data_IF_339812462636
#
_entry.id   IF_339812462636
#
_cell.length_a   1.000
_cell.length_b   1.000
_cell.length_c   1.000
_cell.angle_alpha   90.00
_cell.angle_beta   90.00
_cell.angle_gamma   90.00
#
_symmetry.space_group_name_H-M   'P 1'
#
loop_
_entity.id
_entity.type
_entity.pdbx_description
1 polymer ?
#
# COMPACT_ATOMS: atom_id res chain seq x y z
N UNK A 1 -30.88 -17.56 -10.03
CA UNK A 1 -30.19 -17.61 -8.52
C UNK A 1 -28.81 -17.24 -8.66
N UNK A 2 -28.48 -16.20 -8.31
CA UNK A 2 -26.85 -15.85 -9.17
C UNK A 2 -26.04 -16.25 -7.58
N UNK A 3 -24.78 -16.89 -7.63
CA UNK A 3 -24.52 -17.06 -6.27
C UNK A 3 -23.17 -16.02 -6.41
N UNK A 4 -23.41 -15.07 -5.64
CA UNK A 4 -22.38 -14.22 -5.44
C UNK A 4 -22.13 -14.33 -4.03
N UNK A 5 -20.89 -15.08 -4.03
CA UNK A 5 -19.88 -15.33 -3.25
C UNK A 5 -19.58 -13.90 -2.63
N UNK A 6 -19.73 -13.68 -1.49
CA UNK A 6 -19.55 -12.82 -0.69
C UNK A 6 -18.16 -12.59 -0.28
N UNK A 7 -17.20 -11.90 -0.53
CA UNK A 7 -16.00 -12.40 -0.34
C UNK A 7 -15.82 -11.31 0.83
N UNK A 8 -15.44 -12.26 1.87
CA UNK A 8 -15.33 -11.90 3.66
C UNK A 8 -14.06 -10.89 3.50
N UNK A 9 -14.39 -9.78 4.33
CA UNK A 9 -13.65 -8.67 4.27
C UNK A 9 -12.70 -8.69 5.66
N UNK A 10 -12.95 -9.81 6.19
CA UNK A 10 -12.01 -10.26 7.55
C UNK A 10 -10.62 -11.24 7.02
N UNK A 11 -9.63 -10.90 7.69
CA UNK A 11 -8.67 -11.78 7.87
C UNK A 11 -8.64 -13.16 8.20
N UNK A 12 -8.22 -14.03 8.06
CA UNK A 12 -8.49 -15.66 8.42
C UNK A 12 -7.49 -15.57 9.26
N UNK A 13 -8.24 -16.47 9.71
CA UNK A 13 -7.64 -17.04 11.63
C UNK A 13 -6.30 -17.52 11.52
N UNK A 14 -6.15 -18.19 10.33
CA UNK A 14 -3.83 -18.24 10.40
C UNK A 14 -2.96 -17.00 10.20
N UNK A 15 -4.29 -16.27 9.40
CA UNK A 15 -3.19 -14.97 9.28
C UNK A 15 -3.28 -13.94 10.54
N UNK A 16 -4.41 -14.11 11.45
CA UNK A 16 -4.61 -13.74 12.27
C UNK A 16 -3.95 -14.23 13.75
N UNK A 17 -3.42 -15.61 13.47
CA UNK A 17 -2.39 -16.40 14.30
C UNK A 17 -1.08 -16.03 13.89
N UNK A 18 -0.62 -16.24 12.69
CA UNK A 18 0.54 -15.89 12.10
C UNK A 18 1.61 -14.09 12.86
N UNK A 19 0.49 -13.25 12.61
CA UNK A 19 0.32 -11.82 13.22
C UNK A 19 0.79 -11.73 14.35
N UNK A 20 -0.13 -12.50 15.41
CA UNK A 20 0.35 -12.99 16.80
C UNK A 20 1.67 -12.99 17.03
N UNK A 21 2.31 -14.24 16.49
CA UNK A 21 3.32 -14.79 16.58
C UNK A 21 4.31 -14.01 16.21
N UNK A 22 4.32 -13.26 15.05
CA UNK A 22 5.73 -12.40 14.82
C UNK A 22 5.51 -11.20 15.42
N UNK A 23 4.65 -10.92 16.10
CA UNK A 23 4.12 -9.27 16.33
C UNK A 23 4.40 -9.24 18.48
N UNK A 24 3.59 -10.61 18.62
CA UNK A 24 3.38 -10.66 20.24
C UNK A 24 2.32 -10.91 20.31
N UNK A 25 1.80 -10.74 21.76
CA UNK A 25 0.31 -11.13 22.14
C UNK A 25 -0.31 -9.56 22.49
N UNK A 26 0.17 -8.63 22.46
CA UNK A 26 -0.17 -7.07 22.32
C UNK A 26 -0.10 -6.23 21.58
N UNK A 27 -0.86 -5.38 21.84
CA UNK A 27 -1.18 -4.12 20.86
C UNK A 27 0.39 -3.80 20.20
N UNK A 28 1.03 -3.23 19.31
CA UNK A 28 1.55 -3.23 18.34
C UNK A 28 2.10 -1.83 19.00
N UNK A 29 1.42 -1.35 18.62
CA UNK A 29 1.47 0.32 18.95
C UNK A 29 1.61 0.70 20.05
N UNK A 30 0.25 0.31 21.31
CA UNK A 30 0.50 0.82 23.25
C UNK A 30 1.30 -0.07 23.82
N UNK A 31 1.54 -1.66 23.26
CA UNK A 31 1.65 -2.43 24.44
C UNK A 31 0.48 -3.24 24.93
N UNK A 32 -1.21 -2.77 25.25
CA UNK A 32 -2.27 -3.03 25.50
C UNK A 32 -2.23 -4.41 24.91
N UNK A 33 -2.97 -5.39 26.18
CA UNK A 33 -3.33 -6.89 25.77
C UNK A 33 -4.25 -7.03 24.98
N UNK A 34 -4.62 -8.38 24.37
CA UNK A 34 -5.35 -8.94 23.65
C UNK A 34 -5.98 -7.84 22.43
N UNK A 35 -4.79 -7.78 21.46
CA UNK A 35 -5.33 -6.72 20.44
C UNK A 35 -6.31 -7.20 19.23
N UNK A 36 -6.52 -6.58 18.74
CA UNK A 36 -7.29 -7.68 17.33
C UNK A 36 -6.63 -6.80 16.08
N UNK A 37 -6.55 -8.23 15.05
CA UNK A 37 -5.54 -8.05 13.95
C UNK A 37 -6.78 -7.41 13.30
N UNK A 38 -5.85 -6.25 12.44
CA UNK A 38 -6.52 -5.32 11.91
C UNK A 38 -5.61 -5.10 10.15
N UNK A 39 -6.03 -4.73 9.07
CA UNK A 39 -5.17 -4.67 8.01
C UNK A 39 -4.51 -3.09 7.98
N UNK A 40 -3.09 -2.97 7.84
CA UNK A 40 -2.50 -1.83 7.16
C UNK A 40 -3.00 -1.21 6.34
N UNK A 41 -3.10 -1.48 5.14
CA UNK A 41 -3.98 -0.99 3.94
C UNK A 41 -5.26 -1.69 4.10
N UNK A 42 -6.30 -1.00 4.12
CA UNK A 42 -7.80 -1.35 4.17
C UNK A 42 -8.18 -2.06 3.10
N UNK A 43 -9.00 -3.16 2.81
CA UNK A 43 -9.45 -3.98 1.42
C UNK A 43 -10.58 -3.05 0.86
N UNK A 44 -11.16 -2.30 1.35
CA UNK A 44 -11.71 -1.11 0.17
C UNK A 44 -11.27 0.28 0.66
N UNK A 45 -9.59 0.33 0.88
CA UNK A 45 -9.40 1.65 0.22
C UNK A 45 -9.30 1.87 -0.98
N UNK A 46 -9.94 3.08 -1.19
CA UNK A 46 -10.29 3.72 -2.43
C UNK A 46 -9.08 3.87 -3.50
N UNK A 47 -7.85 4.25 -3.14
CA UNK A 47 -6.20 4.41 -3.75
C UNK A 47 -5.58 2.89 -4.48
N UNK A 48 -6.14 1.50 -3.82
CA UNK A 48 -5.18 0.56 -4.62
C UNK A 48 -5.18 0.82 -5.69
N UNK A 49 -6.00 0.94 -6.63
CA UNK A 49 -5.76 0.83 -8.10
C UNK A 49 -4.92 1.65 -8.58
N UNK A 50 -4.27 2.98 -7.75
CA UNK A 50 -3.52 4.07 -8.37
C UNK A 50 -2.28 3.85 -7.84
N UNK A 51 -2.41 2.95 -6.68
CA UNK A 51 -0.79 2.60 -6.19
C UNK A 51 -0.28 1.39 -6.47
N UNK A 52 -1.05 0.21 -7.39
CA UNK A 52 -0.97 -0.73 -8.16
C UNK A 52 -0.82 -0.36 -9.48
N UNK A 53 -1.74 0.81 -10.43
CA UNK A 53 -0.97 0.94 -11.76
C UNK A 53 0.69 2.26 -11.35
N UNK A 54 0.67 2.40 -10.44
CA UNK A 54 1.91 2.99 -10.02
C UNK A 54 3.22 2.12 -10.13
N UNK A 55 3.03 0.69 -10.12
CA UNK A 55 3.70 -0.55 -9.27
C UNK A 55 3.90 -0.61 -7.84
N UNK A 56 3.72 -0.18 -6.95
CA UNK A 56 3.95 0.33 -5.32
C UNK A 56 3.58 -0.54 -4.62
N UNK A 57 2.19 -1.16 -5.05
CA UNK A 57 1.69 -2.21 -4.34
C UNK A 57 2.02 -3.59 -5.22
N UNK A 58 2.49 -4.61 -4.49
CA UNK A 58 3.36 -6.11 -5.09
C UNK A 58 3.09 -6.96 -3.82
N UNK A 59 2.25 -6.89 -2.68
CA UNK A 59 1.99 -7.81 -2.22
C UNK A 59 0.31 -8.06 -1.53
N UNK A 60 0.27 -9.56 -1.20
CA UNK A 60 -1.01 -9.59 -1.00
C UNK A 60 -2.14 -8.92 -0.18
N UNK A 61 -3.05 -8.29 0.01
CA UNK A 61 -4.28 -7.78 0.87
C UNK A 61 -4.26 -8.58 2.11
N UNK A 62 -4.78 -9.54 1.78
CA UNK A 62 -5.12 -10.46 2.74
C UNK A 62 -3.91 -11.37 3.03
N UNK A 63 -2.62 -11.06 3.30
CA UNK A 63 -1.47 -11.57 3.92
C UNK A 63 -1.17 -10.73 5.20
N UNK A 64 -0.08 -11.83 5.86
CA UNK A 64 -0.05 -11.24 7.13
C UNK A 64 1.21 -10.03 7.08
N UNK A 65 1.91 -10.02 5.66
CA UNK A 65 2.41 -8.88 5.32
C UNK A 65 1.90 -7.15 5.20
N UNK A 66 0.30 -7.55 5.64
CA UNK A 66 -0.47 -6.45 5.65
C UNK A 66 -1.33 -6.22 7.29
N UNK A 67 -1.18 -7.26 7.47
CA UNK A 67 -1.37 -7.37 9.02
C UNK A 67 -1.13 -6.88 10.47
N UNK A 68 -1.60 -6.13 11.55
CA UNK A 68 -1.17 -6.06 12.49
C UNK A 68 -1.89 -5.73 13.70
N UNK A 69 -1.44 -6.34 14.93
CA UNK A 69 -2.37 -6.31 16.10
C UNK A 69 -2.41 -4.89 16.70
N UNK A 70 -3.42 -4.38 16.70
CA UNK A 70 -3.81 -2.81 17.52
C UNK A 70 -5.21 -3.05 18.51
N UNK A 71 -4.56 -2.72 19.66
CA UNK A 71 -5.88 -2.20 20.49
C UNK A 71 -6.88 -1.55 19.90
N UNK A 72 -8.53 -2.02 20.46
CA UNK A 72 -9.81 -1.53 20.04
C UNK A 72 -9.31 0.20 19.85
N UNK A 73 -8.58 0.74 21.00
CA UNK A 73 -8.35 2.38 20.71
C UNK A 73 -7.51 2.91 19.89
N UNK A 74 -6.22 1.66 19.49
CA UNK A 74 -5.57 2.17 18.60
C UNK A 74 -5.94 2.20 17.52
N UNK A 75 -6.87 0.95 17.20
CA UNK A 75 -7.01 0.73 15.84
C UNK A 75 -8.31 1.74 15.34
N UNK A 76 -9.61 2.24 16.19
CA UNK A 76 -10.03 3.14 15.92
C UNK A 76 -9.10 4.49 15.01
N UNK A 77 -7.96 4.87 16.30
CA UNK A 77 -7.56 5.93 15.56
C UNK A 77 -6.29 5.46 14.67
N UNK A 78 -6.15 4.60 14.32
CA UNK A 78 -5.27 4.28 13.12
C UNK A 78 -6.42 4.39 11.79
N UNK A 79 -6.95 3.96 11.85
CA UNK A 79 -8.34 3.73 10.50
C UNK A 79 -9.18 5.02 10.60
N UNK A 80 -8.89 5.94 11.16
CA UNK A 80 -9.29 7.42 10.65
C UNK A 80 -8.82 7.53 9.41
N UNK A 81 -9.00 7.86 8.19
CA UNK A 81 -8.30 8.31 6.93
C UNK A 81 -8.05 9.71 6.98
N UNK A 82 -8.47 10.20 7.22
CA UNK A 82 -8.31 11.58 6.69
C UNK A 82 -7.67 12.43 8.15
N UNK A 83 -7.41 12.26 8.79
CA UNK A 83 -6.99 12.48 10.53
C UNK A 83 -6.63 11.98 11.27
N UNK A 84 -5.93 10.76 11.09
CA UNK A 84 -5.34 9.49 12.18
C UNK A 84 -4.95 10.03 13.52
N UNK A 85 -5.16 9.40 14.52
CA UNK A 85 -4.17 9.59 15.96
C UNK A 85 -3.12 8.68 15.49
N UNK A 86 -3.08 7.93 15.17
CA UNK A 86 -1.77 6.57 15.26
C UNK A 86 -1.41 6.52 13.75
N UNK A 87 -0.17 6.56 13.08
CA UNK A 87 0.46 5.95 12.27
C UNK A 87 1.54 5.59 12.75
N UNK A 88 2.64 4.92 12.04
CA UNK A 88 3.79 4.11 11.51
C UNK A 88 4.54 4.30 10.62
N UNK A 89 5.70 4.46 10.47
CA UNK A 89 6.11 4.30 8.90
C UNK A 89 7.84 3.22 9.21
N UNK A 90 8.28 3.42 8.23
CA UNK A 90 9.80 2.80 8.14
C UNK A 90 10.52 4.12 9.18
N UNK A 91 11.92 3.37 9.75
CA UNK A 91 12.65 4.38 11.06
C UNK A 91 13.55 4.68 10.00
N UNK A 92 13.69 4.65 8.77
CA UNK A 92 15.03 4.38 7.82
C UNK A 92 14.08 4.95 6.54
N UNK A 93 13.90 6.22 6.45
CA UNK A 93 12.95 6.64 4.98
C UNK A 93 14.25 6.77 3.97
N UNK A 94 15.65 7.19 4.67
CA UNK A 94 16.10 7.25 3.14
C UNK A 94 16.93 6.05 2.07
N UNK A 95 16.50 4.92 3.19
CA UNK A 95 16.93 3.94 2.55
C UNK A 95 15.60 3.43 1.41
N UNK A 96 14.41 4.25 1.18
CA UNK A 96 13.38 4.18 0.63
C UNK A 96 13.31 5.07 -1.09
N UNK A 97 14.03 6.17 -0.15
CA UNK A 97 13.95 7.70 -1.13
C UNK A 97 15.22 6.81 -2.06
N UNK A 98 16.58 6.45 -1.42
CA UNK A 98 17.67 5.99 -2.31
C UNK A 98 17.23 5.07 -3.31
N UNK A 99 16.39 3.96 -3.07
CA UNK A 99 15.93 2.78 -3.71
C UNK A 99 14.77 3.42 -4.65
N UNK A 100 14.31 4.42 -4.71
CA UNK A 100 13.58 4.81 -5.23
C UNK A 100 14.53 5.70 -6.68
N UNK A 101 15.49 6.35 -6.66
CA UNK A 101 15.94 7.07 -7.11
C UNK A 101 17.14 5.98 -8.19
N UNK A 102 17.64 5.23 -7.50
CA UNK A 102 17.95 3.90 -8.04
C UNK A 102 17.64 3.19 -8.81
N UNK A 103 16.17 3.11 -8.54
CA UNK A 103 15.18 2.28 -9.36
C UNK A 103 14.93 2.97 -10.34
N UNK A 104 14.21 4.31 -10.23
CA UNK A 104 14.14 5.53 -11.59
C UNK A 104 15.13 5.46 -12.62
N UNK A 105 16.70 5.73 -12.17
CA UNK A 105 17.55 5.62 -12.88
C UNK A 105 17.84 4.53 -13.84
N UNK A 106 17.82 3.09 -13.14
CA UNK A 106 18.16 2.16 -14.09
C UNK A 106 16.26 1.41 -14.92
N UNK A 107 15.22 1.77 -14.58
CA UNK A 107 14.34 2.36 -15.26
C UNK A 107 14.53 3.39 -16.72
N UNK A 108 15.08 4.47 -16.42
CA UNK A 108 15.91 5.27 -17.74
C UNK A 108 16.33 4.47 -18.54
N UNK A 109 17.70 4.31 -18.17
CA UNK A 109 18.94 3.67 -18.63
C UNK A 109 18.06 2.51 -19.52
N UNK A 110 17.24 1.41 -18.78
CA UNK A 110 16.58 0.34 -19.81
C UNK A 110 15.52 0.84 -20.98
N UNK A 111 15.15 2.14 -20.57
CA UNK A 111 14.39 2.59 -21.57
C UNK A 111 14.78 2.81 -23.04
N UNK A 112 16.11 3.91 -22.44
CA UNK A 112 16.78 4.35 -23.46
C UNK A 112 17.65 3.38 -24.74
N UNK A 113 17.46 2.19 -23.44
CA UNK A 113 18.74 0.93 -24.70
C UNK A 113 17.36 0.26 -25.13
N UNK A 114 15.74 0.63 -25.17
CA UNK A 114 14.81 0.31 -25.77
C UNK A 114 14.22 -0.90 -25.14
N UNK A 115 14.02 -1.23 -23.72
CA UNK A 115 14.26 -1.98 -23.17
C UNK A 115 13.10 -1.84 -22.06
N UNK A 116 11.84 -1.21 -21.99
CA UNK A 116 11.13 -0.68 -20.58
C UNK A 116 10.92 -1.64 -19.73
N UNK A 117 11.45 -1.10 -18.82
CA UNK A 117 11.16 -2.20 -17.39
C UNK A 117 10.48 -1.39 -16.35
N UNK A 118 9.73 -2.82 -15.50
CA UNK A 118 8.67 -2.79 -14.39
C UNK A 118 9.43 -1.81 -13.56
N UNK A 119 9.23 -0.63 -12.25
CA UNK A 119 9.08 -0.03 -11.23
C UNK A 119 9.16 -1.76 -9.97
N UNK A 120 10.74 -1.21 -9.44
CA UNK A 120 10.83 -2.67 -8.67
C UNK A 120 10.48 -1.54 -7.18
N UNK A 121 10.31 -2.25 -6.18
CA UNK A 121 10.12 -1.57 -4.61
C UNK A 121 10.86 -2.25 -3.43
N UNK A 122 11.16 -1.93 -2.42
CA UNK A 122 11.73 -2.62 -1.66
C UNK A 122 10.99 -3.39 -0.85
N UNK A 123 10.76 -4.92 -0.60
CA UNK A 123 10.51 -5.84 0.22
C UNK A 123 11.40 -5.80 1.53
N UNK A 124 10.25 -6.24 2.72
CA UNK A 124 9.72 -6.32 3.64
C UNK A 124 11.60 -6.76 4.21
N UNK A 125 12.01 -8.09 3.29
CA UNK A 125 13.21 -9.20 3.84
C UNK A 125 14.00 -7.70 3.11
N UNK A 126 14.16 -6.70 1.98
CA UNK A 126 15.44 -6.35 1.42
C UNK A 126 15.91 -4.88 2.72
N UNK A 127 14.37 -4.59 3.59
CA UNK A 127 14.35 -3.06 4.12
C UNK A 127 15.29 -3.93 5.94
N UNK A 128 14.76 -5.46 6.08
CA UNK A 128 15.35 -5.90 7.14
C UNK A 128 16.76 -6.19 6.78
N UNK A 129 17.37 -7.04 5.65
CA UNK A 129 18.51 -7.01 5.43
C UNK A 129 19.45 -5.82 5.12
N UNK A 130 18.88 -4.52 4.73
CA UNK A 130 19.94 -3.56 4.67
C UNK A 130 19.98 -2.90 6.11
N UNK A 131 19.17 -2.99 7.43
CA UNK A 131 18.85 -2.55 8.52
C UNK A 131 19.78 -3.62 9.94
N UNK A 132 19.96 -4.72 8.87
CA UNK A 132 21.01 -5.76 9.59
C UNK A 132 22.34 -5.73 8.97
N UNK A 133 23.04 -5.20 8.43
CA UNK A 133 24.12 -4.99 7.39
C UNK A 133 24.94 -3.24 8.28
N UNK A 134 23.61 -2.10 8.46
CA UNK A 134 23.87 -1.08 9.53
C UNK A 134 23.72 -1.49 10.93
N UNK A 135 23.88 -2.55 11.15
CA UNK A 135 23.92 -2.74 12.57
C UNK A 135 22.66 -2.44 13.38
N UNK A 136 21.66 -2.00 13.04
CA UNK A 136 20.22 -1.16 13.57
C UNK A 136 19.31 -2.57 13.76
N UNK A 137 19.28 -3.62 13.47
CA UNK A 137 18.68 -5.04 14.24
C UNK A 137 19.49 -6.21 13.76
N UNK A 138 18.61 -7.23 14.52
CA UNK A 138 19.47 -8.39 14.90
C UNK A 138 18.84 -9.59 13.72
N UNK A 139 19.66 -10.13 13.24
CA UNK A 139 18.98 -11.36 11.80
C UNK A 139 17.88 -11.98 12.56
N UNK A 140 17.61 -12.20 13.57
CA UNK A 140 16.56 -13.00 14.62
C UNK A 140 15.26 -12.00 14.70
N UNK A 141 15.53 -10.91 14.40
CA UNK A 141 14.43 -9.78 14.30
C UNK A 141 13.40 -10.15 13.31
N UNK A 142 11.81 -9.91 13.86
CA UNK A 142 10.85 -10.33 12.55
C UNK A 142 10.87 -9.61 11.65
N UNK A 143 11.60 -8.24 11.40
CA UNK A 143 10.74 -7.40 10.22
C UNK A 143 11.71 -5.99 10.62
N UNK A 144 11.76 -4.90 9.70
CA UNK A 144 12.47 -3.60 9.71
C UNK A 144 11.92 -3.29 11.11
N UNK A 145 12.49 -2.39 11.45
CA UNK A 145 11.93 -1.28 12.65
C UNK A 145 11.62 -0.28 11.54
N UNK A 146 10.45 0.51 12.42
CA UNK A 146 9.04 1.38 12.24
C UNK A 146 8.91 2.10 13.27
N UNK A 147 8.90 3.70 13.34
CA UNK A 147 8.75 4.54 14.13
C UNK A 147 7.20 4.88 13.92
N UNK A 148 6.91 4.62 15.62
CA UNK A 148 5.35 4.75 15.78
C UNK A 148 5.46 6.15 16.34
N UNK A 149 3.97 6.66 15.75
CA UNK A 149 3.60 8.43 16.04
C UNK A 149 2.35 8.48 16.75
N UNK A 150 1.91 8.90 17.66
CA UNK A 150 0.87 9.13 17.96
C UNK A 150 0.60 10.70 17.66
N UNK A 151 -0.42 11.09 17.14
CA UNK A 151 -0.72 12.15 16.11
C UNK A 151 -1.73 13.36 17.48
N UNK A 152 -2.51 12.22 18.41
CA UNK A 152 -3.35 12.51 19.03
C UNK A 152 -3.18 12.10 20.52
N UNK A 153 -3.25 12.57 21.72
CA UNK A 153 -3.35 12.04 22.91
C UNK A 153 -4.67 11.24 23.17
N UNK A 154 -4.94 10.11 22.78
CA UNK A 154 -6.54 9.11 22.87
C UNK A 154 -5.86 7.90 23.85
N UNK A 155 -4.63 8.00 24.32
CA UNK A 155 -4.63 6.55 25.27
C UNK A 155 -4.76 7.61 26.56
N UNK A 156 -5.63 6.66 27.47
CA UNK A 156 -5.97 6.84 28.47
C UNK A 156 -6.25 8.29 28.90
N UNK A 157 -6.62 9.41 27.74
CA UNK A 157 -6.80 10.72 27.72
C UNK A 157 -5.31 11.65 28.18
N UNK A 158 -4.60 11.62 27.53
CA UNK A 158 -2.93 11.90 27.61
C UNK A 158 -2.57 12.34 29.49
N UNK A 159 -3.32 11.09 30.34
CA UNK A 159 -3.17 10.97 31.97
C UNK A 159 -1.79 10.64 32.28
N UNK A 160 -1.16 9.64 31.23
CA UNK A 160 0.41 8.94 31.42
C UNK A 160 0.99 9.80 30.24
N UNK A 161 1.52 10.79 29.99
CA UNK A 161 2.78 11.41 29.35
C UNK A 161 3.97 10.74 29.23
N UNK A 162 4.47 10.05 30.76
CA UNK A 162 5.90 9.94 30.50
C UNK A 162 6.01 8.12 29.81
N UNK A 163 4.78 7.98 29.92
CA UNK A 163 5.02 6.57 28.79
C UNK A 163 5.31 6.51 27.43
N UNK A 164 4.77 7.95 26.77
CA UNK A 164 4.69 8.32 25.55
C UNK A 164 6.41 8.18 24.99
N UNK A 165 7.60 7.94 25.45
CA UNK A 165 8.87 7.71 25.01
C UNK A 165 8.84 6.74 24.83
N UNK A 166 8.83 5.76 25.73
CA UNK A 166 8.82 4.49 25.32
C UNK A 166 7.70 3.78 24.02
N UNK A 167 6.69 4.46 24.35
CA UNK A 167 5.96 4.09 22.99
C UNK A 167 6.35 4.54 21.51
N UNK A 168 7.19 5.54 21.67
CA UNK A 168 7.62 6.13 20.67
C UNK A 168 8.97 5.52 19.75
N UNK A 169 9.42 4.91 20.59
CA UNK A 169 10.88 3.98 20.73
C UNK A 169 10.59 3.17 19.24
N UNK A 170 11.69 2.99 18.55
CA UNK A 170 11.15 2.57 16.91
C UNK A 170 10.64 0.99 17.50
N UNK A 171 9.98 -0.05 16.62
CA UNK A 171 9.61 -1.17 16.44
C UNK A 171 9.73 -1.76 15.59
N UNK A 172 10.14 -3.56 15.73
CA UNK A 172 10.39 -4.05 14.61
C UNK A 172 8.86 -4.51 14.10
N UNK A 173 8.39 -4.44 13.15
CA UNK A 173 7.67 -4.83 11.94
C UNK A 173 7.51 -5.46 10.86
N UNK A 174 6.59 -6.91 10.58
CA UNK A 174 7.34 -8.09 9.99
C UNK A 174 6.39 -7.62 8.50
N UNK A 175 5.94 -6.85 8.59
CA UNK A 175 5.20 -6.44 7.14
C UNK A 175 5.35 -5.41 6.15
N UNK A 176 4.87 -5.45 5.14
CA UNK A 176 5.12 -4.98 3.73
C UNK A 176 5.76 -3.27 4.08
N UNK A 177 6.75 -2.53 4.26
CA UNK A 177 7.03 -1.19 3.79
C UNK A 177 6.10 -0.65 3.20
N UNK A 178 5.70 -0.88 1.99
CA UNK A 178 4.49 -0.02 1.28
C UNK A 178 3.20 0.15 1.52
N UNK A 179 2.97 -0.73 2.13
CA UNK A 179 1.78 -0.66 3.13
C UNK A 179 1.88 0.63 4.50
N UNK A 180 2.39 0.59 4.84
CA UNK A 180 2.91 1.53 6.23
C UNK A 180 2.94 2.52 5.15
N UNK A 181 3.91 2.87 4.61
CA UNK A 181 4.13 3.85 3.74
C UNK A 181 3.16 4.71 3.28
N UNK A 182 1.83 4.26 2.31
CA UNK A 182 0.75 4.32 2.05
C UNK A 182 0.04 5.11 3.41
N UNK A 183 0.20 4.47 4.97
CA UNK A 183 -0.75 5.01 5.65
C UNK A 183 -0.38 6.66 5.95
N UNK A 184 0.98 6.55 6.31
CA UNK A 184 1.73 7.51 6.76
C UNK A 184 2.14 8.84 5.70
N UNK A 185 2.08 8.53 3.92
CA UNK A 185 1.74 9.53 2.84
C UNK A 185 -0.11 10.18 3.18
N UNK A 186 -0.80 9.48 3.30
CA UNK A 186 -1.84 9.87 3.51
C UNK A 186 -2.14 10.92 4.33
N UNK A 187 -1.78 10.23 5.87
CA UNK A 187 -1.53 11.52 6.89
C UNK A 187 -0.68 12.76 6.66
N UNK A 188 -0.15 13.17 5.77
CA UNK A 188 0.39 14.19 5.36
C UNK A 188 -0.57 15.37 4.79
N UNK A 189 -2.14 14.88 4.61
CA UNK A 189 -3.01 15.76 4.96
C UNK A 189 -3.68 16.26 5.92
N UNK A 190 -3.33 15.51 6.87
CA UNK A 190 -4.27 16.28 8.50
C UNK A 190 -3.17 16.96 9.02
N UNK A 191 -3.89 18.19 9.08
CA UNK A 191 -3.34 19.37 10.11
C UNK A 191 -2.14 18.66 10.83
N UNK A 192 -2.67 17.53 11.96
CA UNK A 192 -2.06 17.26 13.23
C UNK A 192 -0.34 16.58 12.72
N UNK A 193 0.03 16.95 11.37
CA UNK A 193 1.77 16.32 10.89
C UNK A 193 2.37 17.02 11.33
N UNK A 194 2.25 18.36 12.15
CA UNK A 194 3.43 18.96 13.01
C UNK A 194 3.50 18.28 14.26
N UNK A 195 3.18 17.42 14.38
CA UNK A 195 3.85 16.47 15.41
C UNK A 195 4.93 15.57 15.13
N UNK A 196 5.25 15.10 13.59
CA UNK A 196 6.67 14.85 13.08
C UNK A 196 7.36 15.92 12.90
N UNK A 197 8.76 15.14 12.94
CA UNK A 197 9.73 16.53 13.02
C UNK A 197 9.70 16.62 11.39
N UNK A 198 10.45 18.45 11.15
CA UNK A 198 10.16 18.96 9.84
C UNK A 198 11.34 17.32 9.01
N UNK A 199 12.26 17.26 9.33
CA UNK A 199 13.14 16.34 8.57
C UNK A 199 12.37 15.03 7.70
N UNK A 200 11.58 14.42 8.59
CA UNK A 200 10.55 13.14 8.35
C UNK A 200 9.41 13.39 7.97
N UNK A 201 9.01 14.56 7.64
CA UNK A 201 7.51 15.24 6.91
C UNK A 201 8.32 15.41 5.43
N UNK A 202 9.82 16.39 5.13
CA UNK A 202 10.10 16.37 4.32
C UNK A 202 10.71 15.32 3.06
N UNK A 203 11.22 13.95 4.28
CA UNK A 203 11.35 12.63 3.50
C UNK A 203 10.01 11.97 3.25
N UNK A 204 8.78 12.26 3.94
CA UNK A 204 7.80 11.74 3.52
C UNK A 204 7.06 12.22 2.30
N UNK A 205 7.19 13.37 1.80
CA UNK A 205 6.52 14.84 0.86
C UNK A 205 7.65 14.47 -0.24
N UNK A 206 8.79 14.05 -0.01
CA UNK A 206 10.05 13.93 -1.31
C UNK A 206 9.45 12.19 -1.60
N UNK A 207 9.14 11.35 -0.90
CA UNK A 207 9.00 9.61 -1.10
C UNK A 207 7.45 10.04 -1.76
N UNK A 208 6.53 10.69 -2.01
CA UNK A 208 5.54 10.96 -2.29
C UNK A 208 5.45 11.10 -3.54
N UNK A 209 5.93 12.35 -3.87
CA UNK A 209 6.17 13.04 -5.20
C UNK A 209 7.71 12.13 -5.91
N UNK A 210 8.38 11.69 -5.37
CA UNK A 210 9.66 9.97 -6.20
C UNK A 210 8.08 9.13 -6.81
N UNK A 211 7.03 8.93 -5.73
CA UNK A 211 6.16 7.76 -6.32
C UNK A 211 4.94 8.17 -7.65
N UNK A 212 5.36 9.29 -7.51
CA UNK A 212 3.59 9.63 -8.22
C UNK A 212 3.98 10.58 -9.75
N UNK A 213 4.76 11.54 -9.14
CA UNK A 213 5.44 12.24 -9.93
C UNK A 213 6.33 11.89 -11.17
N UNK A 214 6.50 10.57 -12.05
CA UNK A 214 6.99 10.42 -12.99
C UNK A 214 6.30 10.32 -14.35
N UNK A 215 6.85 10.29 -15.12
CA UNK A 215 6.38 10.26 -17.01
C UNK A 215 5.21 9.89 -17.28
N UNK A 216 4.62 8.77 -16.70
CA UNK A 216 3.21 8.70 -16.37
C UNK A 216 2.33 9.28 -16.36
N UNK A 217 2.56 10.96 -15.48
CA UNK A 217 1.93 11.66 -14.75
C UNK A 217 1.41 12.76 -15.96
N UNK A 218 2.48 13.34 -16.57
CA UNK A 218 2.69 14.65 -17.74
C UNK A 218 1.45 14.25 -18.98
N UNK A 219 1.41 13.10 -19.13
CA UNK A 219 0.29 12.66 -20.37
C UNK A 219 -1.32 12.90 -19.57
N UNK A 220 -1.57 12.13 -18.39
CA UNK A 220 -2.75 12.50 -17.73
C UNK A 220 -2.90 14.20 -17.74
N UNK A 221 -1.80 14.63 -16.78
CA UNK A 221 -1.77 16.20 -16.50
C UNK A 221 -2.05 16.70 -17.85
N UNK A 222 -1.31 16.57 -18.72
CA UNK A 222 -1.91 17.31 -19.80
C UNK A 222 -3.21 16.90 -20.54
N UNK A 223 -3.98 15.81 -20.45
CA UNK A 223 -5.02 15.64 -20.72
C UNK A 223 -6.74 16.22 -19.60
N UNK A 224 -6.29 15.86 -18.62
CA UNK A 224 -7.09 16.76 -17.72
C UNK A 224 -6.99 18.48 -17.77
N UNK A 225 -5.95 18.89 -17.75
CA UNK A 225 -5.33 20.25 -18.20
C UNK A 225 -5.89 20.67 -19.28
N UNK A 226 -6.02 20.18 -20.61
CA UNK A 226 -6.86 20.54 -22.01
C UNK A 226 -8.00 20.04 -21.74
N UNK A 227 -8.55 19.44 -21.38
CA UNK A 227 -9.97 19.35 -20.75
C UNK A 227 -10.73 20.92 -19.84
N UNK A 228 -10.23 21.37 -19.07
CA UNK A 228 -10.05 22.75 -18.71
C UNK A 228 -10.15 24.04 -19.40
N UNK A 229 -9.53 24.12 -20.75
CA UNK A 229 -9.75 25.11 -21.29
C UNK A 229 -10.97 25.80 -21.39
N UNK A 230 -11.61 26.61 -21.23
CA UNK A 230 -12.94 27.83 -21.18
C UNK A 230 -13.45 27.79 -22.62
N UNK A 231 -13.87 27.11 -23.63
CA UNK A 231 -14.63 27.12 -24.69
C UNK A 231 -14.98 28.72 -24.33
N UNK A 232 -14.40 29.91 -24.80
CA UNK A 232 -15.05 31.44 -24.88
C UNK A 232 -15.92 31.17 -26.26
N UNK A 233 -17.02 30.97 -25.06
CA UNK A 233 -18.92 31.39 -25.93
C UNK A 233 -18.67 32.32 -26.70
N UNK A 234 -18.66 31.90 -27.87
CA UNK A 234 -19.00 32.32 -29.63
C UNK A 234 -19.99 32.82 -29.11
N UNK A 235 -20.63 33.96 -28.82
CA UNK A 235 -22.03 34.74 -28.97
C UNK A 235 -22.40 34.65 -30.32
N UNK A 236 -22.88 33.28 -31.05
CA UNK A 236 -23.74 33.36 -32.45
C UNK A 236 -25.09 33.46 -32.30
N UNK A 237 -25.63 34.65 -32.61
CA UNK A 237 -26.82 35.18 -32.73
C UNK A 237 -28.24 33.99 -33.52
N UNK A 238 -28.90 33.83 -32.66
CA UNK A 238 -30.09 33.17 -33.32
C UNK A 238 -30.53 33.78 -34.30
N UNK A 239 -31.39 33.39 -35.13
CA UNK A 239 -32.71 33.53 -36.17
C UNK A 239 -31.47 33.43 -37.67
N UNK A 240 -32.08 32.40 -38.61
CA UNK A 240 -33.57 32.14 -38.93
C UNK A 240 -33.44 30.50 -39.90
N UNK A 241 -34.86 30.32 -39.64
CA UNK A 241 -34.96 28.53 -40.37
C UNK A 241 -35.21 28.84 -41.87
N UNK A 242 -34.41 27.64 -42.80
CA UNK A 242 -35.42 27.09 -43.62
C UNK A 242 -34.53 25.54 -44.15
N UNK A 243 -36.13 24.99 -44.41
CA UNK A 243 -35.47 23.69 -44.73
C UNK A 243 -35.53 24.04 -46.36
N UNK A 244 -34.82 22.66 -47.14
CA UNK A 244 -35.08 21.47 -48.01
C UNK A 244 -34.20 20.73 -48.84
N UNK A 245 -34.27 19.74 -48.80
CA UNK A 245 -34.59 18.68 -50.08
C UNK A 245 -32.85 17.76 -50.34
N UNK A 246 -32.90 16.34 -49.63
CA UNK A 246 -33.19 15.24 -50.50
C UNK A 246 -31.49 15.43 -51.19
N UNK A 247 -31.15 14.26 -51.16
CA UNK A 247 -31.00 13.03 -52.08
C UNK A 247 -29.75 11.97 -51.42
N UNK A 248 -30.31 10.37 -51.59
CA UNK A 248 -29.59 9.10 -51.98
C UNK A 248 -28.34 9.27 -52.25
N UNK A 249 -27.54 8.29 -51.61
CA UNK A 249 -26.93 6.92 -52.26
C UNK A 249 -26.35 5.84 -51.41
N UNK A 250 -26.24 4.93 -51.83
CA UNK A 250 -26.11 3.49 -51.44
C UNK A 250 -24.69 2.83 -51.24
N UNK A 251 -24.43 2.09 -50.27
CA UNK A 251 -23.62 0.72 -50.52
C UNK A 251 -22.79 0.67 -49.65
N UNK A 252 -22.88 -0.12 -48.22
CA UNK A 252 -22.79 -1.65 -49.29
C UNK A 252 -21.42 -2.18 -48.98
N UNK A 253 -19.91 -2.46 -48.14
CA UNK A 253 -20.30 -3.85 -48.42
C UNK A 253 -19.54 -4.81 -47.13
N UNK A 254 -19.48 -6.29 -46.75
CA UNK A 254 -19.32 -6.96 -46.04
C UNK A 254 -18.29 -7.47 -46.55
N UNK A 255 -16.76 -8.33 -45.36
CA UNK A 255 -16.49 -9.43 -45.22
C UNK A 255 -15.39 -9.36 -44.24
N UNK A 256 -15.46 -10.10 -43.29
CA UNK A 256 -15.57 -11.14 -42.89
C UNK A 256 -13.96 -11.88 -43.09
N UNK A 257 -13.50 -12.99 -42.40
CA UNK A 257 -12.33 -13.57 -42.36
C UNK A 257 -11.13 -13.45 -41.33
N UNK A 258 -10.39 -14.24 -40.26
CA UNK A 258 -10.73 -15.38 -39.83
C UNK A 258 -9.92 -15.60 -38.87
N UNK A 259 -10.10 -17.00 -38.03
CA UNK A 259 -9.22 -17.59 -37.38
C UNK A 259 -7.87 -17.49 -37.73
N UNK A 260 -7.20 -17.55 -36.74
CA UNK A 260 -5.64 -18.55 -37.09
C UNK A 260 -4.78 -18.31 -35.31
N UNK A 261 -4.62 -19.88 -34.97
CA UNK A 261 -3.97 -20.58 -33.68
C UNK A 261 -2.64 -19.30 -33.00
N UNK A 262 -2.47 -19.62 -32.04
CA UNK A 262 -2.19 -19.11 -31.12
C UNK A 262 -0.07 -19.68 -30.90
N UNK A 263 0.48 -18.92 -29.93
CA UNK A 263 1.02 -19.86 -28.96
C UNK A 263 1.13 -19.08 -27.58
N UNK A 264 0.58 -20.14 -26.58
CA UNK A 264 1.45 -20.04 -25.49
C UNK A 264 1.91 -18.83 -24.53
N UNK A 265 0.89 -18.24 -23.87
CA UNK A 265 0.66 -17.28 -22.70
C UNK A 265 0.95 -18.09 -21.74
N UNK A 266 2.24 -18.27 -21.13
CA UNK A 266 2.53 -19.07 -19.96
C UNK A 266 1.99 -17.82 -19.10
N UNK A 267 1.15 -17.97 -18.42
CA UNK A 267 0.56 -17.29 -17.08
C UNK A 267 1.52 -18.15 -16.05
N UNK A 268 2.61 -16.98 -15.83
CA UNK A 268 3.64 -17.06 -14.25
C UNK A 268 2.38 -16.65 -13.14
N UNK A 269 1.67 -17.55 -12.91
CA UNK A 269 0.40 -17.70 -11.95
C UNK A 269 1.49 -18.63 -10.59
N UNK A 270 2.57 -17.29 -10.55
CA UNK A 270 3.03 -17.45 -9.04
C UNK A 270 3.59 -16.43 -8.33
N UNK A 271 2.56 -16.13 -7.39
CA UNK A 271 2.75 -15.48 -6.44
C UNK A 271 1.44 -15.18 -5.54
N UNK A 272 0.63 -16.24 -5.50
CA UNK A 272 -1.34 -15.98 -4.81
C UNK A 272 -0.98 -16.71 -3.55
N UNK A 273 -0.37 -17.22 -2.89
CA UNK A 273 -0.51 -18.44 -1.62
C UNK A 273 0.70 -18.82 -1.09
N UNK A 274 0.94 -18.04 -0.44
CA UNK A 274 2.67 -18.04 0.63
C UNK A 274 1.94 -18.88 1.53
N UNK A 275 1.81 -20.46 1.81
CA UNK A 275 1.31 -21.24 2.62
C UNK A 275 1.73 -20.79 3.82
N UNK A 276 0.93 -20.48 4.65
CA UNK A 276 1.72 -20.07 6.28
C UNK A 276 1.97 -21.58 6.80
N UNK A 277 1.09 -23.02 6.25
CA UNK A 277 1.77 -24.10 6.87
C UNK A 277 1.68 -25.01 5.94
N UNK A 278 3.15 -24.83 5.05
CA UNK A 278 3.17 -25.24 4.05
C UNK A 278 3.63 -27.17 3.60
N UNK A 279 3.48 -27.79 2.63
CA UNK A 279 3.11 -29.60 2.54
C UNK A 279 4.75 -29.67 3.73
N UNK A 280 5.67 -29.02 3.91
CA UNK A 280 6.86 -29.75 3.85
C UNK A 280 6.90 -29.22 5.78
N UNK A 281 5.76 -28.93 6.76
CA UNK A 281 6.01 -28.32 7.78
C UNK A 281 5.61 -29.87 8.43
N UNK A 282 5.99 -30.71 9.29
CA UNK A 282 5.70 -31.65 10.26
C UNK A 282 4.35 -31.10 11.32
N UNK A 283 3.20 -31.74 11.91
CA UNK A 283 2.98 -31.01 12.94
C UNK A 283 3.92 -30.85 13.96
N UNK A 284 4.58 -31.58 14.61
CA UNK A 284 5.67 -31.33 15.43
C UNK A 284 6.02 -30.09 15.44
N UNK A 285 6.50 -29.34 13.88
CA UNK A 285 6.83 -28.11 14.00
C UNK A 285 6.20 -27.04 13.97
N UNK A 286 4.74 -27.62 13.46
CA UNK A 286 3.36 -26.74 13.82
C UNK A 286 3.39 -26.39 15.03
N UNK A 287 3.01 -27.45 16.35
CA UNK A 287 2.84 -27.71 17.54
C UNK A 287 3.76 -26.83 17.60
N UNK A 288 5.60 -26.64 17.91
CA UNK A 288 6.10 -25.74 18.41
C UNK A 288 6.19 -24.12 17.98
N UNK A 289 5.94 -23.65 16.89
CA UNK A 289 5.67 -22.74 15.95
C UNK A 289 4.68 -22.06 16.97
N UNK A 290 3.33 -22.51 17.19
CA UNK A 290 2.02 -22.15 17.48
C UNK A 290 1.83 -22.25 19.05
N UNK A 291 2.38 -23.09 19.98
CA UNK A 291 1.61 -23.42 21.03
C UNK A 291 2.28 -22.03 22.14
N UNK A 292 3.40 -21.43 21.90
CA UNK A 292 3.65 -20.70 22.88
C UNK A 292 2.54 -19.46 22.53
N UNK A 293 1.60 -19.37 21.54
CA UNK A 293 0.58 -18.01 21.28
C UNK A 293 -0.32 -18.74 21.62
N UNK A 294 -0.98 -19.83 22.04
CA UNK A 294 -1.86 -20.32 21.76
C UNK A 294 -2.25 -20.52 24.01
N UNK A 295 -1.13 -20.48 24.52
CA UNK A 295 -0.75 -20.39 26.21
C UNK A 295 -1.27 -19.19 26.50
N UNK A 296 -1.22 -18.29 25.96
CA UNK A 296 -1.79 -16.92 26.25
C UNK A 296 -2.80 -16.24 26.62
N UNK A 297 -4.10 -17.51 26.22
CA UNK A 297 -5.76 -17.27 26.57
C UNK A 297 -5.90 -16.65 28.26
#
# INVERSE_FOLDING_TARGET
MSNTSSQSSTLSETIKLESKRLSGPNCWACNTRQPQICHVVAQHDTQIEIWEKAGLFNFAYKSVANAIPLCPSCHVEFDLAIDPGYIFFPADLHFFINFELEDRERRRLTAESGFPVKRQVPTAKDYKDHQIRNGSISPEDVGGLYRRVFLKNFLHDGMFPSIIPTLTTPKCWHGDPMASLRRAIAALGSPRIYVINPETRSSLEQLRDLYFSDTAERQIQENLQHGQQPTQATKRSQNEVTEESVKKRKGKTVEDSQDVDGPGLGFNLEAGDTFILGPTMTANEVIQKYAPVLEIV
#
